data_IF_932516360331
#
_entry.id   IF_932516360331
#
_cell.length_a   1.000
_cell.length_b   1.000
_cell.length_c   1.000
_cell.angle_alpha   90.00
_cell.angle_beta   90.00
_cell.angle_gamma   90.00
#
_symmetry.space_group_name_H-M   'P 1'
#
loop_
_entity.id
_entity.type
_entity.pdbx_description
1 polymer ?
#
# COMPACT_ATOMS: atom_id res chain seq x y z
N UNK A 1 -63.20 22.60 -57.31
CA UNK A 1 -64.45 22.85 -55.91
C UNK A 1 -63.72 21.93 -54.95
N UNK A 2 -63.17 23.60 -54.28
CA UNK A 2 -63.72 24.09 -53.12
C UNK A 2 -62.65 22.50 -51.67
N UNK A 3 -61.79 22.73 -51.74
CA UNK A 3 -61.63 23.92 -49.89
C UNK A 3 -62.63 23.97 -49.03
N UNK A 4 -62.10 23.55 -47.49
CA UNK A 4 -61.10 24.66 -46.64
C UNK A 4 -60.78 23.74 -45.69
N UNK A 5 -59.89 24.06 -44.99
CA UNK A 5 -58.97 25.63 -44.60
C UNK A 5 -58.44 25.49 -43.20
N UNK A 6 -56.65 25.64 -43.51
CA UNK A 6 -56.12 26.35 -42.46
C UNK A 6 -55.72 25.62 -40.83
N UNK A 7 -54.07 25.42 -40.75
CA UNK A 7 -53.20 26.13 -39.98
C UNK A 7 -52.32 25.45 -39.50
N UNK A 8 -50.84 25.14 -39.58
CA UNK A 8 -49.79 26.60 -39.50
C UNK A 8 -48.84 25.89 -38.44
N UNK A 9 -47.92 26.14 -38.96
CA UNK A 9 -46.31 26.29 -38.29
C UNK A 9 -45.52 25.23 -38.59
N UNK A 10 -44.46 26.02 -40.14
CA UNK A 10 -43.22 25.05 -40.24
C UNK A 10 -42.21 26.09 -39.06
N UNK A 11 -41.61 25.15 -38.52
CA UNK A 11 -40.59 25.65 -37.22
C UNK A 11 -39.37 24.80 -36.98
N UNK A 12 -37.98 25.83 -37.82
CA UNK A 12 -36.63 26.11 -37.93
C UNK A 12 -36.45 25.60 -36.14
N UNK A 13 -35.58 24.48 -35.74
CA UNK A 13 -35.47 24.08 -34.21
C UNK A 13 -34.17 23.25 -34.70
N UNK A 14 -33.18 23.09 -35.59
CA UNK A 14 -32.25 22.34 -35.85
C UNK A 14 -30.78 23.03 -36.07
N UNK A 15 -30.29 24.16 -35.32
CA UNK A 15 -29.19 24.75 -35.78
C UNK A 15 -28.58 25.42 -34.75
N UNK A 16 -29.39 25.65 -33.31
CA UNK A 16 -29.29 26.39 -32.24
C UNK A 16 -28.30 25.06 -30.97
N UNK A 17 -28.55 23.77 -31.14
CA UNK A 17 -27.48 23.19 -30.17
C UNK A 17 -26.16 22.54 -30.34
N UNK A 18 -25.58 22.93 -31.87
CA UNK A 18 -24.07 22.68 -31.96
C UNK A 18 -23.14 23.70 -31.97
N UNK A 19 -23.82 24.80 -31.83
CA UNK A 19 -22.83 25.73 -31.34
C UNK A 19 -22.59 25.67 -29.86
N UNK A 20 -23.42 25.79 -28.59
CA UNK A 20 -23.10 25.79 -27.26
C UNK A 20 -22.53 24.43 -27.28
N UNK A 21 -22.11 23.51 -27.43
CA UNK A 21 -21.31 22.75 -26.87
C UNK A 21 -19.84 22.75 -27.51
N UNK A 22 -19.62 23.74 -28.59
CA UNK A 22 -18.58 24.08 -29.21
C UNK A 22 -17.35 24.82 -28.28
N UNK A 23 -18.90 26.21 -27.34
CA UNK A 23 -18.25 27.16 -26.83
C UNK A 23 -17.75 26.28 -25.73
N UNK A 24 -18.92 25.84 -25.01
CA UNK A 24 -18.54 24.96 -23.89
C UNK A 24 -17.06 24.17 -23.59
N UNK A 25 -16.80 23.63 -25.29
CA UNK A 25 -15.47 22.75 -25.32
C UNK A 25 -14.18 23.29 -25.04
N UNK A 26 -14.53 24.82 -26.05
CA UNK A 26 -13.03 25.97 -25.63
C UNK A 26 -13.12 26.74 -24.72
N UNK A 27 -14.25 26.68 -23.64
CA UNK A 27 -13.51 27.27 -22.45
C UNK A 27 -12.83 26.52 -21.34
N UNK A 28 -13.22 25.59 -21.64
CA UNK A 28 -12.83 24.23 -20.71
C UNK A 28 -11.42 23.84 -21.29
N UNK A 29 -10.95 23.96 -22.11
CA UNK A 29 -9.73 23.72 -22.90
C UNK A 29 -8.86 24.93 -22.95
N UNK A 30 -9.31 26.19 -22.93
CA UNK A 30 -8.46 27.73 -22.14
C UNK A 30 -8.33 27.55 -21.08
N UNK A 31 -9.34 27.19 -20.00
CA UNK A 31 -9.05 27.22 -18.45
C UNK A 31 -8.27 26.01 -17.98
N UNK A 32 -8.24 25.10 -19.09
CA UNK A 32 -7.34 23.47 -18.60
C UNK A 32 -5.72 24.36 -19.13
N UNK A 33 -5.85 24.91 -19.75
CA UNK A 33 -4.42 25.87 -20.99
C UNK A 33 -3.86 26.46 -19.77
N UNK A 34 -4.58 27.82 -19.53
CA UNK A 34 -4.66 28.44 -18.28
C UNK A 34 -4.36 28.33 -16.75
N UNK A 35 -4.71 27.02 -16.06
CA UNK A 35 -4.56 26.43 -15.30
C UNK A 35 -3.00 25.74 -14.94
N UNK A 36 -2.88 25.00 -16.76
CA UNK A 36 -1.26 24.81 -17.21
C UNK A 36 -0.17 25.71 -16.87
N UNK A 37 -0.61 26.35 -17.60
CA UNK A 37 0.31 27.63 -17.69
C UNK A 37 0.85 28.48 -16.02
N UNK A 38 -0.20 28.70 -15.25
CA UNK A 38 0.04 28.88 -13.71
C UNK A 38 -0.03 27.88 -13.25
N UNK A 39 0.39 26.44 -13.31
CA UNK A 39 1.26 25.63 -13.00
C UNK A 39 2.70 25.70 -13.26
N UNK A 40 2.66 25.70 -14.38
CA UNK A 40 4.26 25.70 -15.34
C UNK A 40 5.14 27.28 -14.80
N UNK A 41 4.25 27.83 -14.47
CA UNK A 41 4.87 29.45 -14.17
C UNK A 41 4.71 29.24 -12.63
N UNK A 42 4.32 28.59 -11.83
CA UNK A 42 4.58 28.34 -10.10
C UNK A 42 5.85 27.39 -10.04
N UNK A 43 6.02 26.33 -11.19
CA UNK A 43 7.26 25.44 -10.95
C UNK A 43 8.53 26.11 -11.87
N UNK A 44 8.45 27.09 -12.88
CA UNK A 44 9.67 27.80 -12.94
C UNK A 44 9.85 29.10 -11.96
N UNK A 45 9.30 29.55 -11.22
CA UNK A 45 9.20 30.65 -10.19
C UNK A 45 9.77 29.56 -8.85
N UNK A 46 9.33 28.36 -8.64
CA UNK A 46 9.75 27.65 -7.58
C UNK A 46 11.21 26.59 -7.62
N UNK A 47 11.28 26.31 -8.96
CA UNK A 47 12.37 25.55 -9.19
C UNK A 47 13.67 26.33 -9.33
N UNK A 48 14.04 27.21 -9.08
CA UNK A 48 15.16 28.32 -9.16
C UNK A 48 15.68 28.14 -7.54
N UNK A 49 14.54 28.07 -6.61
CA UNK A 49 14.51 28.34 -5.19
C UNK A 49 14.82 27.56 -4.81
N UNK A 50 14.61 26.28 -5.25
CA UNK A 50 14.36 24.65 -4.88
C UNK A 50 15.90 24.34 -5.23
N UNK A 51 16.39 24.18 -6.39
CA UNK A 51 17.35 23.85 -6.78
C UNK A 51 18.58 24.34 -6.15
N UNK A 52 18.73 25.78 -6.29
CA UNK A 52 20.06 26.20 -5.36
C UNK A 52 19.95 25.89 -3.78
N UNK A 53 18.97 25.41 -3.10
CA UNK A 53 18.63 24.53 -1.87
C UNK A 53 18.92 23.55 -1.75
N UNK A 54 18.93 22.52 -3.15
CA UNK A 54 19.25 20.99 -3.12
C UNK A 54 20.40 20.84 -3.80
N UNK A 55 21.29 21.37 -4.45
CA UNK A 55 22.57 21.20 -4.79
C UNK A 55 23.52 21.73 -3.43
N UNK A 56 23.23 22.60 -2.80
CA UNK A 56 23.84 22.99 -1.65
C UNK A 56 24.19 21.86 -0.32
N UNK A 57 22.60 21.01 -0.74
CA UNK A 57 22.70 19.81 0.02
C UNK A 57 23.07 18.20 -0.44
N UNK A 58 23.59 18.15 -1.57
CA UNK A 58 24.27 17.04 -1.94
C UNK A 58 25.45 17.48 -2.09
N UNK A 59 25.93 18.10 -1.86
CA UNK A 59 27.80 19.07 -2.29
C UNK A 59 28.40 18.34 -1.04
N UNK A 60 27.92 17.87 0.13
CA UNK A 60 28.64 18.08 1.37
C UNK A 60 28.15 17.08 2.47
N UNK A 61 28.25 15.99 2.08
CA UNK A 61 28.40 14.57 3.04
C UNK A 61 29.23 14.32 3.77
N UNK A 62 29.77 15.84 4.45
CA UNK A 62 30.17 16.03 5.87
C UNK A 62 29.27 16.96 7.04
N UNK A 63 29.18 15.68 7.72
CA UNK A 63 28.42 16.47 8.85
C UNK A 63 26.88 16.99 9.14
N UNK A 64 26.21 15.82 8.70
CA UNK A 64 25.34 15.90 9.91
C UNK A 64 25.13 15.41 10.86
N UNK A 65 25.08 16.52 11.91
CA UNK A 65 25.60 16.73 13.42
C UNK A 65 25.13 14.85 14.30
N UNK A 66 25.86 14.87 14.71
CA UNK A 66 25.38 12.99 15.80
C UNK A 66 24.55 12.91 15.92
N UNK A 67 23.50 14.13 16.57
CA UNK A 67 22.15 14.58 17.35
C UNK A 67 20.86 14.41 16.17
N UNK A 68 21.22 13.93 15.22
CA UNK A 68 20.26 14.24 14.25
C UNK A 68 20.55 12.97 13.67
N UNK A 69 21.87 11.65 13.91
CA UNK A 69 21.64 10.52 13.31
C UNK A 69 20.87 9.62 13.96
N UNK A 70 20.01 9.07 13.34
CA UNK A 70 19.17 7.82 13.64
C UNK A 70 19.97 6.30 14.10
N UNK A 71 21.23 6.40 13.66
CA UNK A 71 22.14 5.83 13.33
C UNK A 71 23.10 5.31 14.93
N UNK A 72 22.82 6.57 15.26
CA UNK A 72 24.01 7.08 16.64
C UNK A 72 22.98 7.50 17.52
N UNK A 73 21.44 7.47 17.57
CA UNK A 73 20.60 7.68 18.59
C UNK A 73 21.03 7.12 20.28
N UNK A 74 21.91 5.79 20.01
CA UNK A 74 21.96 5.10 21.68
C UNK A 74 23.15 5.65 21.90
N UNK A 75 23.57 7.04 21.41
CA UNK A 75 24.86 8.07 21.74
C UNK A 75 24.74 9.26 22.38
N UNK A 76 23.76 9.55 22.09
CA UNK A 76 22.85 10.87 22.35
C UNK A 76 21.97 11.17 23.78
N UNK A 77 22.10 12.11 24.75
CA UNK A 77 22.05 12.31 25.39
C UNK A 77 21.28 13.69 26.14
N UNK A 78 20.09 14.26 26.07
CA UNK A 78 19.72 15.20 26.22
C UNK A 78 19.91 15.64 28.12
N UNK A 79 20.77 16.52 28.78
CA UNK A 79 20.43 17.09 29.98
C UNK A 79 20.12 18.39 30.01
N UNK A 80 18.80 18.36 31.26
CA UNK A 80 18.49 19.62 31.01
C UNK A 80 18.65 20.31 32.99
N UNK A 81 18.93 21.49 33.12
CA UNK A 81 18.74 21.95 34.88
C UNK A 81 18.37 23.36 34.47
N UNK A 82 17.99 23.42 35.84
CA UNK A 82 17.10 25.03 35.91
C UNK A 82 18.96 25.96 36.08
N UNK A 83 18.55 27.27 35.24
CA UNK A 83 18.96 28.72 35.00
C UNK A 83 18.41 29.45 35.62
N UNK A 84 18.54 30.46 36.98
CA UNK A 84 18.03 31.41 37.63
C UNK A 84 18.68 32.29 36.61
N UNK A 85 19.18 33.07 35.81
CA UNK A 85 19.99 33.43 34.70
C UNK A 85 18.96 33.91 33.24
N UNK A 86 18.04 32.87 33.08
CA UNK A 86 17.42 32.67 32.40
C UNK A 86 16.00 33.66 32.66
N UNK A 87 15.61 34.73 31.84
CA UNK A 87 14.36 35.29 32.32
C UNK A 87 14.68 36.98 33.15
N UNK A 88 16.26 36.82 33.35
CA UNK A 88 16.38 37.89 34.37
C UNK A 88 16.53 39.10 33.10
N UNK A 89 15.45 39.98 33.42
CA UNK A 89 15.32 41.49 32.80
C UNK A 89 16.01 42.29 33.75
N UNK A 90 17.66 42.40 33.37
CA UNK A 90 18.28 43.48 32.51
C UNK A 90 18.16 45.34 32.84
N UNK A 91 17.60 45.97 34.20
CA UNK A 91 17.22 47.34 34.14
C UNK A 91 17.93 48.10 32.40
N UNK A 92 17.13 48.57 31.59
CA UNK A 92 17.46 49.07 30.12
C UNK A 92 18.48 50.05 30.46
N UNK A 93 19.78 49.96 29.75
CA UNK A 93 20.34 50.88 29.50
C UNK A 93 20.75 50.82 28.01
N UNK A 94 19.45 51.52 27.48
CA UNK A 94 19.66 51.58 25.60
C UNK A 94 20.90 51.42 25.17
N UNK A 95 20.68 49.72 24.26
CA UNK A 95 21.40 50.19 23.16
C UNK A 95 20.36 48.84 22.34
N UNK A 96 20.23 48.56 21.21
CA UNK A 96 19.15 47.56 20.49
C UNK A 96 19.88 46.56 20.51
N UNK A 97 19.53 45.24 20.61
CA UNK A 97 20.15 44.09 20.05
C UNK A 97 19.16 43.50 21.16
N UNK A 98 17.89 42.52 20.45
CA UNK A 98 17.06 41.74 20.47
C UNK A 98 18.16 40.22 21.00
N UNK A 99 17.57 39.83 22.53
CA UNK A 99 19.02 38.72 22.65
C UNK A 99 19.22 37.38 22.01
N UNK A 100 20.33 37.62 20.99
CA UNK A 100 20.10 35.78 20.28
C UNK A 100 19.78 34.98 22.14
N UNK A 101 19.45 34.29 21.75
CA UNK A 101 19.36 32.75 22.76
C UNK A 101 20.46 32.62 23.06
N UNK A 102 21.48 32.84 23.97
CA UNK A 102 22.40 32.71 24.52
C UNK A 102 22.62 32.01 26.11
N UNK A 103 23.27 31.18 26.30
CA UNK A 103 23.38 30.36 27.72
C UNK A 103 24.45 31.19 28.30
N UNK A 104 23.83 31.31 29.70
CA UNK A 104 24.95 32.24 30.70
C UNK A 104 25.99 31.78 31.29
N UNK A 105 27.07 32.33 31.53
CA UNK A 105 28.19 32.06 32.19
C UNK A 105 28.15 30.82 32.94
N UNK A 106 27.32 30.97 33.64
CA UNK A 106 27.13 30.00 34.76
C UNK A 106 26.58 28.73 34.00
N UNK A 107 25.35 28.68 32.93
CA UNK A 107 25.17 27.32 32.53
C UNK A 107 26.32 26.59 31.47
N UNK A 108 27.19 27.54 30.74
CA UNK A 108 28.42 27.08 29.96
C UNK A 108 29.29 26.16 30.75
N UNK A 109 29.75 26.81 32.32
CA UNK A 109 30.61 26.70 33.36
C UNK A 109 30.17 25.13 34.00
N UNK A 110 28.56 25.29 34.11
CA UNK A 110 28.13 23.22 34.35
C UNK A 110 28.14 23.31 33.00
N UNK A 111 27.96 22.56 31.99
CA UNK A 111 27.87 22.44 30.72
C UNK A 111 29.61 21.83 30.90
N UNK A 112 30.56 22.58 30.57
CA UNK A 112 31.75 22.16 30.44
C UNK A 112 32.31 21.08 31.89
N UNK A 113 31.91 21.01 32.99
CA UNK A 113 32.64 20.64 33.84
C UNK A 113 30.84 19.07 34.01
N UNK A 114 30.40 18.87 33.31
CA UNK A 114 29.48 17.67 33.16
C UNK A 114 30.50 17.11 32.03
N UNK A 115 30.63 17.12 31.01
CA UNK A 115 31.37 17.17 29.73
C UNK A 115 32.76 16.68 30.24
N UNK A 116 33.57 17.20 31.32
CA UNK A 116 34.88 16.46 31.83
C UNK A 116 34.88 15.51 32.38
N UNK A 117 33.73 15.49 33.51
CA UNK A 117 33.28 14.83 34.67
C UNK A 117 33.02 13.39 34.14
N UNK A 118 32.28 13.72 32.60
CA UNK A 118 31.59 11.68 32.40
C UNK A 118 32.16 11.87 30.71
N UNK A 119 33.30 12.51 30.70
CA UNK A 119 34.11 12.26 29.16
C UNK A 119 32.81 12.14 27.87
N UNK A 120 32.61 13.50 27.95
CA UNK A 120 30.94 13.58 27.19
C UNK A 120 31.75 14.52 26.00
N UNK A 121 31.08 14.94 24.70
CA UNK A 121 31.06 16.06 23.90
C UNK A 121 30.13 16.72 23.63
N UNK A 122 29.82 18.21 23.83
CA UNK A 122 28.58 18.75 23.58
C UNK A 122 28.75 18.73 22.44
N UNK A 123 27.53 18.93 21.65
CA UNK A 123 26.84 18.70 20.23
C UNK A 123 25.91 19.99 20.22
N UNK A 124 25.24 20.34 21.18
CA UNK A 124 24.15 21.86 21.07
C UNK A 124 23.95 22.10 22.73
N UNK A 125 23.88 23.49 23.07
CA UNK A 125 23.73 23.51 23.97
C UNK A 125 22.45 24.85 23.57
N UNK A 126 21.34 25.32 24.58
CA UNK A 126 20.30 26.10 24.53
C UNK A 126 19.39 26.50 26.14
N UNK A 127 19.53 27.79 26.11
CA UNK A 127 18.20 27.96 27.15
C UNK A 127 16.52 27.36 26.68
N UNK A 128 15.89 26.72 27.56
CA UNK A 128 14.57 26.65 27.18
C UNK A 128 13.88 27.62 28.21
N UNK A 129 13.57 29.01 27.69
CA UNK A 129 12.71 29.73 28.58
C UNK A 129 11.93 29.75 29.37
N UNK A 130 10.76 29.26 28.90
CA UNK A 130 9.58 28.44 29.22
C UNK A 130 9.50 28.16 30.70
N UNK A 131 10.57 26.77 30.71
CA UNK A 131 10.73 26.23 31.68
C UNK A 131 11.77 27.01 33.31
N UNK A 132 12.66 27.80 32.14
CA UNK A 132 13.77 28.10 33.20
C UNK A 132 14.85 27.06 33.05
N UNK A 133 14.69 26.25 32.12
CA UNK A 133 15.76 25.23 31.87
C UNK A 133 16.85 25.92 31.15
N UNK A 134 18.41 25.19 31.40
CA UNK A 134 19.32 25.15 30.18
C UNK A 134 19.31 23.66 29.94
N UNK A 135 19.65 23.41 28.17
CA UNK A 135 19.33 22.11 27.86
C UNK A 135 20.38 21.86 27.12
N UNK A 136 21.29 21.22 27.61
CA UNK A 136 22.57 20.40 26.69
C UNK A 136 22.52 19.04 26.15
N UNK A 137 22.64 18.92 24.77
CA UNK A 137 22.90 17.88 24.26
C UNK A 137 24.44 17.60 23.73
N UNK A 138 24.27 16.01 24.21
CA UNK A 138 25.41 15.24 24.67
C UNK A 138 26.09 13.91 23.96
N UNK A 139 26.90 13.82 23.27
CA UNK A 139 27.67 12.52 22.36
C UNK A 139 28.05 11.71 23.67
N UNK A 140 28.05 10.59 23.80
CA UNK A 140 28.13 9.23 24.70
C UNK A 140 29.83 8.94 23.92
N UNK A 141 30.83 8.71 25.02
CA UNK A 141 31.57 7.87 24.46
C UNK A 141 31.61 5.92 24.20
N UNK A 142 32.35 6.08 23.16
CA UNK A 142 31.70 4.63 22.97
C UNK A 142 31.96 3.59 23.96
N UNK A 143 33.06 3.82 24.88
CA UNK A 143 32.85 2.89 25.95
C UNK A 143 31.69 3.30 27.38
N UNK A 144 30.79 3.69 27.20
CA UNK A 144 29.08 4.34 27.67
C UNK A 144 28.41 3.73 27.48
N UNK A 145 27.89 2.58 27.97
CA UNK A 145 26.69 2.42 27.42
C UNK A 145 25.54 3.46 27.78
N UNK A 146 24.29 3.33 27.20
CA UNK A 146 23.11 4.09 27.30
C UNK A 146 22.73 4.28 28.51
N UNK A 147 22.19 3.09 28.58
CA UNK A 147 21.85 2.56 29.86
C UNK A 147 22.49 2.81 31.11
N UNK A 148 23.92 2.57 31.51
CA UNK A 148 24.62 3.01 32.36
C UNK A 148 24.76 4.45 32.28
N UNK A 149 24.97 5.34 30.85
CA UNK A 149 25.33 6.90 31.37
C UNK A 149 23.94 7.38 31.59
N UNK A 150 23.04 6.75 31.54
CA UNK A 150 21.60 7.40 32.29
C UNK A 150 21.62 7.26 33.74
N UNK A 151 22.33 6.39 34.49
CA UNK A 151 22.23 5.87 35.61
C UNK A 151 23.15 6.30 36.27
N UNK A 152 23.67 6.96 35.70
CA UNK A 152 25.04 7.68 36.72
C UNK A 152 25.27 9.03 36.47
N UNK A 153 24.49 9.61 35.13
CA UNK A 153 24.58 11.53 35.03
C UNK A 153 23.29 11.63 35.74
N UNK A 154 22.23 10.86 35.90
CA UNK A 154 20.95 11.01 36.76
C UNK A 154 21.06 11.11 38.01
N UNK A 155 22.47 10.92 38.57
CA UNK A 155 22.63 10.92 40.20
C UNK A 155 23.39 12.73 40.35
N UNK A 156 23.60 13.15 38.94
CA UNK A 156 24.52 14.50 39.44
C UNK A 156 23.51 15.62 39.73
N UNK A 157 23.38 16.02 40.94
CA UNK A 157 22.43 16.70 41.86
C UNK A 157 22.36 18.12 41.12
N UNK A 158 23.12 18.56 40.54
CA UNK A 158 22.84 19.89 39.42
C UNK A 158 21.72 19.26 38.37
N UNK A 159 21.63 18.13 37.61
CA UNK A 159 20.52 18.08 36.85
C UNK A 159 19.19 18.03 37.37
N UNK A 160 17.90 18.09 36.42
CA UNK A 160 16.70 18.13 36.89
C UNK A 160 16.38 16.99 35.71
N UNK A 161 16.92 16.64 34.71
CA UNK A 161 16.36 16.23 33.77
C UNK A 161 17.90 15.23 32.63
N UNK A 162 17.74 13.68 32.87
CA UNK A 162 18.70 13.64 32.21
C UNK A 162 17.77 12.09 31.47
N UNK A 163 17.87 12.00 30.00
CA UNK A 163 17.15 11.32 28.78
C UNK A 163 17.79 11.09 27.69
N UNK A 164 17.50 9.94 26.86
CA UNK A 164 18.12 9.61 25.64
C UNK A 164 17.75 10.63 24.79
N UNK A 165 18.13 11.18 23.42
CA UNK A 165 17.25 11.61 22.63
C UNK A 165 16.29 11.37 22.57
N UNK A 166 15.00 11.39 22.21
CA UNK A 166 13.69 10.69 21.50
C UNK A 166 13.64 11.54 19.86
N UNK A 167 13.21 10.48 18.83
CA UNK A 167 12.89 11.37 17.60
C UNK A 167 11.21 10.52 17.55
N UNK A 168 11.09 11.49 17.10
CA UNK A 168 9.61 11.67 16.81
C UNK A 168 9.21 12.06 15.11
N UNK A 169 8.46 10.86 14.42
CA UNK A 169 7.82 10.66 13.52
C UNK A 169 6.57 11.03 12.81
N UNK A 170 6.83 12.25 11.52
CA UNK A 170 5.17 12.33 11.60
C UNK A 170 4.59 11.28 10.79
N UNK A 171 3.60 10.86 11.01
CA UNK A 171 2.99 9.59 9.97
C UNK A 171 2.57 9.91 8.52
N UNK A 172 3.33 10.07 7.89
CA UNK A 172 3.18 9.64 6.46
C UNK A 172 2.96 7.90 6.42
N UNK A 173 2.16 7.74 5.81
CA UNK A 173 1.51 6.22 5.31
C UNK A 173 3.14 5.45 5.13
N UNK A 174 2.90 4.36 4.97
CA UNK A 174 4.62 3.65 5.09
C UNK A 174 4.46 3.52 3.35
N UNK A 175 3.90 3.88 2.33
CA UNK A 175 3.23 3.06 1.14
C UNK A 175 3.00 4.71 -0.04
N UNK A 176 3.93 5.06 -0.58
CA UNK A 176 4.12 6.16 -1.72
C UNK A 176 3.20 6.17 -2.30
N UNK A 177 2.57 5.45 -2.53
CA UNK A 177 1.88 4.91 -3.70
C UNK A 177 0.30 6.06 -3.20
N UNK A 178 -0.26 6.76 -4.62
CA UNK A 178 -1.03 7.91 -4.55
C UNK A 178 -2.37 7.43 -4.17
N UNK A 179 -2.80 6.12 -4.51
CA UNK A 179 -3.94 5.63 -4.47
C UNK A 179 -4.08 5.12 -2.87
N UNK A 180 -3.10 4.29 -2.36
CA UNK A 180 -3.06 3.60 -1.22
C UNK A 180 -4.15 4.13 -0.38
N UNK A 181 -4.67 5.45 -0.12
CA UNK A 181 -5.66 6.01 0.97
C UNK A 181 -6.87 5.93 0.12
N UNK A 182 -7.35 5.45 -1.23
CA UNK A 182 -8.57 4.96 -1.41
C UNK A 182 -8.75 3.17 -1.44
N UNK A 183 -7.91 2.60 -0.55
CA UNK A 183 -7.89 1.09 -0.63
C UNK A 183 -8.62 0.74 0.59
N UNK A 184 -10.34 1.04 1.24
CA UNK A 184 -10.57 0.70 2.53
C UNK A 184 -10.48 -0.85 2.84
N UNK A 185 -10.33 -1.80 1.44
CA UNK A 185 -10.08 -3.01 2.17
C UNK A 185 -8.86 -3.65 2.61
N UNK A 186 -7.75 -2.72 2.14
CA UNK A 186 -6.04 -2.33 2.53
C UNK A 186 -6.14 -2.28 3.95
N UNK A 187 -6.81 -1.56 4.05
CA UNK A 187 -7.19 -0.71 5.69
C UNK A 187 -7.19 -1.81 6.36
N UNK A 188 -8.82 -1.92 6.48
CA UNK A 188 -9.78 -2.96 7.21
C UNK A 188 -8.97 -3.64 7.42
N UNK A 189 -8.35 -4.64 6.80
CA UNK A 189 -7.35 -5.74 7.08
C UNK A 189 -6.20 -5.35 7.76
N UNK A 190 -5.78 -4.55 8.17
CA UNK A 190 -4.74 -3.46 8.03
C UNK A 190 -3.67 -4.05 7.79
N UNK A 191 -3.55 -4.54 6.12
CA UNK A 191 -2.51 -4.82 5.44
C UNK A 191 -0.96 -4.38 5.66
N UNK A 192 -0.50 -2.86 6.06
CA UNK A 192 0.45 -2.07 6.14
C UNK A 192 1.15 -2.91 7.52
N UNK A 193 0.42 -3.42 8.63
CA UNK A 193 0.62 -4.07 9.55
C UNK A 193 1.34 -5.05 9.66
N UNK A 194 0.85 -6.17 8.70
CA UNK A 194 1.03 -7.62 8.15
C UNK A 194 2.07 -7.39 7.53
N UNK A 195 2.52 -6.50 6.45
CA UNK A 195 4.07 -6.09 5.49
C UNK A 195 5.06 -5.52 6.32
N UNK A 196 4.91 -5.60 8.29
CA UNK A 196 5.79 -5.39 8.85
C UNK A 196 6.69 -6.58 9.33
N UNK A 197 5.80 -8.13 8.74
CA UNK A 197 6.25 -9.57 9.24
C UNK A 197 6.32 -10.31 7.85
N UNK A 198 5.44 -10.13 6.62
CA UNK A 198 5.28 -10.82 5.63
C UNK A 198 4.61 -9.79 4.64
N UNK A 199 5.20 -10.14 3.31
CA UNK A 199 5.06 -9.53 2.00
C UNK A 199 4.84 -10.20 1.14
N UNK A 200 5.14 -11.42 1.29
CA UNK A 200 4.35 -12.84 0.03
C UNK A 200 5.80 -13.37 -0.43
N UNK A 201 7.09 -12.70 0.08
CA UNK A 201 8.19 -13.19 -0.21
C UNK A 201 8.85 -15.28 -0.72
N UNK A 202 9.28 -15.33 -1.67
CA UNK A 202 9.21 -16.40 -2.81
C UNK A 202 8.44 -17.30 -2.68
N UNK A 203 6.78 -16.53 -2.51
CA UNK A 203 5.61 -17.18 -2.59
C UNK A 203 5.25 -17.44 -4.42
N UNK A 204 4.77 -18.13 -4.76
CA UNK A 204 4.10 -18.36 -6.20
C UNK A 204 3.05 -18.66 -6.38
N UNK A 205 1.95 -17.51 -6.87
CA UNK A 205 0.71 -17.73 -7.17
C UNK A 205 0.59 -17.72 -8.62
N UNK A 206 -0.63 -18.96 -9.21
CA UNK A 206 -0.86 -18.71 -10.23
C UNK A 206 -1.89 -18.17 -10.83
N UNK A 207 -2.29 -17.97 -11.31
CA UNK A 207 -3.51 -16.88 -11.81
C UNK A 207 -4.29 -17.62 -12.70
N UNK A 208 -5.50 -18.07 -12.55
CA UNK A 208 -5.53 -18.98 -14.26
C UNK A 208 -7.37 -17.60 -14.60
N UNK A 209 -7.32 -17.08 -15.36
CA UNK A 209 -7.98 -15.68 -15.86
C UNK A 209 -7.89 -15.68 -16.84
N UNK A 210 -8.62 -14.46 -17.72
CA UNK A 210 -8.37 -14.08 -18.91
C UNK A 210 -7.24 -13.27 -19.17
N UNK A 211 -6.07 -13.51 -18.54
CA UNK A 211 -4.99 -12.56 -18.64
C UNK A 211 -4.42 -11.70 -17.93
N UNK A 212 -3.25 -10.93 -17.87
CA UNK A 212 -2.77 -9.35 -17.53
C UNK A 212 -2.27 -8.77 -18.13
N UNK A 213 -2.09 -7.70 -17.93
CA UNK A 213 -1.27 -6.59 -18.81
C UNK A 213 0.02 -6.74 -18.19
N UNK A 214 1.34 -7.30 -18.81
CA UNK A 214 2.45 -7.78 -18.38
C UNK A 214 3.16 -6.07 -18.08
N UNK A 215 2.50 -5.19 -19.03
CA UNK A 215 3.16 -3.46 -19.19
C UNK A 215 2.44 -3.00 -18.00
N UNK A 216 1.53 -3.38 -16.96
CA UNK A 216 1.04 -1.99 -16.07
C UNK A 216 2.29 -1.70 -15.16
N UNK A 217 2.39 -0.38 -15.00
CA UNK A 217 3.33 -0.13 -13.80
C UNK A 217 3.66 -0.90 -12.59
N UNK A 218 2.69 -0.83 -12.08
CA UNK A 218 2.06 -1.40 -10.74
C UNK A 218 2.01 -3.11 -10.36
N UNK A 219 2.46 -3.90 -11.90
CA UNK A 219 2.26 -4.94 -11.74
C UNK A 219 3.81 -5.87 -12.39
N UNK A 220 4.49 -4.66 -13.21
CA UNK A 220 5.96 -4.55 -13.57
C UNK A 220 6.53 -5.80 -13.06
N UNK A 221 7.68 -6.71 -13.36
CA UNK A 221 7.87 -7.45 -12.78
C UNK A 221 7.38 -8.09 -11.68
N UNK A 222 6.27 -8.22 -11.83
CA UNK A 222 5.59 -9.30 -10.46
C UNK A 222 4.96 -10.60 -11.44
N UNK A 223 4.87 -10.63 -12.58
CA UNK A 223 4.67 -11.76 -13.61
C UNK A 223 6.20 -12.56 -13.82
N UNK A 224 6.51 -13.62 -12.89
CA UNK A 224 7.18 -14.40 -13.38
C UNK A 224 7.29 -15.20 -14.84
N UNK A 225 6.20 -15.65 -15.11
CA UNK A 225 5.80 -16.57 -16.01
C UNK A 225 4.04 -15.84 -16.65
N UNK A 226 4.11 -16.44 -17.99
CA UNK A 226 2.90 -16.22 -18.23
C UNK A 226 2.34 -16.85 -19.73
N UNK A 227 1.53 -17.70 -19.70
CA UNK A 227 0.80 -18.70 -20.55
C UNK A 227 -0.54 -18.30 -21.27
N UNK A 228 -0.65 -18.48 -22.57
CA UNK A 228 -2.17 -17.99 -23.53
C UNK A 228 -2.57 -19.17 -24.08
N UNK A 229 -3.41 -19.79 -23.17
CA UNK A 229 -3.86 -20.96 -23.69
C UNK A 229 -5.39 -20.81 -24.70
N UNK A 230 -5.76 -19.08 -24.61
CA UNK A 230 -6.70 -18.84 -25.70
C UNK A 230 -6.29 -18.19 -26.37
N UNK A 231 -5.31 -18.27 -27.08
CA UNK A 231 -4.18 -17.51 -27.79
C UNK A 231 -5.40 -17.22 -29.73
N UNK A 232 -6.16 -18.56 -30.19
CA UNK A 232 -6.65 -18.73 -31.24
C UNK A 232 -7.90 -17.96 -31.01
N UNK A 233 -8.17 -17.39 -30.00
CA UNK A 233 -9.49 -16.38 -29.49
C UNK A 233 -9.22 -15.19 -29.20
N UNK A 234 -8.23 -14.98 -28.33
CA UNK A 234 -7.79 -13.94 -27.51
C UNK A 234 -6.25 -13.66 -27.47
N UNK A 235 -5.36 -13.77 -28.20
CA UNK A 235 -4.12 -13.80 -28.55
C UNK A 235 -3.36 -12.85 -27.82
N UNK A 236 -3.76 -11.94 -27.72
CA UNK A 236 -3.10 -10.00 -26.73
C UNK A 236 -3.44 -10.35 -25.44
N UNK A 237 -2.79 -9.85 -24.78
CA UNK A 237 -3.05 -9.62 -22.71
C UNK A 237 -3.44 -8.23 -22.60
N UNK A 238 -3.12 -7.19 -23.20
CA UNK A 238 -2.83 -5.83 -23.04
C UNK A 238 -4.16 -4.98 -22.63
N UNK A 239 -5.22 -5.56 -22.94
CA UNK A 239 -7.03 -5.38 -22.68
C UNK A 239 -7.51 -6.40 -21.56
N UNK A 240 -7.24 -7.38 -20.95
CA UNK A 240 -7.43 -8.63 -20.00
C UNK A 240 -7.74 -7.73 -18.93
N UNK A 241 -9.51 -7.02 -18.69
CA UNK A 241 -9.72 -6.12 -18.04
C UNK A 241 -9.68 -7.12 -16.41
N UNK A 242 -10.17 -8.15 -16.80
CA UNK A 242 -10.40 -8.51 -14.96
C UNK A 242 -9.81 -9.89 -14.80
N UNK A 243 -8.63 -10.20 -15.49
CA UNK A 243 -7.34 -10.83 -14.74
C UNK A 243 -5.93 -9.61 -14.60
N UNK A 244 -6.08 -8.29 -15.07
CA UNK A 244 -5.40 -7.76 -14.62
C UNK A 244 -6.11 -6.97 -13.53
N UNK A 245 -7.06 -7.03 -13.22
CA UNK A 245 -7.98 -6.19 -12.04
C UNK A 245 -7.47 -7.40 -10.75
N UNK A 246 -7.69 -8.55 -10.81
CA UNK A 246 -7.20 -9.85 -9.84
C UNK A 246 -6.04 -9.80 -9.41
N UNK A 247 -5.06 -9.54 -10.60
CA UNK A 247 -3.45 -9.21 -9.82
C UNK A 247 -3.03 -8.24 -9.25
N UNK A 248 -4.03 -7.12 -9.59
CA UNK A 248 -3.73 -5.92 -9.14
C UNK A 248 -3.89 -6.24 -7.21
N UNK A 249 -5.25 -6.66 -7.09
CA UNK A 249 -5.52 -6.95 -5.71
C UNK A 249 -4.38 -7.66 -4.80
N UNK A 250 -4.03 -8.94 -5.60
CA UNK A 250 -2.93 -10.13 -4.74
C UNK A 250 -1.60 -9.41 -5.20
N UNK A 251 -1.11 -8.46 -5.87
CA UNK A 251 0.43 -8.25 -6.49
C UNK A 251 0.60 -7.11 -6.42
N UNK A 252 -0.31 -6.08 -6.56
CA UNK A 252 0.42 -5.02 -6.86
C UNK A 252 1.36 -4.56 -6.17
N UNK A 253 3.10 -4.01 -6.84
CA UNK A 253 3.72 -3.18 -5.73
C UNK A 253 3.24 -2.09 -4.41
N UNK A 254 4.48 -2.39 -3.38
CA UNK A 254 3.93 -1.32 -2.46
C UNK A 254 5.07 -0.36 -2.22
N UNK A 255 5.17 0.98 -2.37
CA UNK A 255 5.82 2.05 -2.32
C UNK A 255 6.45 2.35 -3.79
N UNK A 256 5.78 1.71 -4.85
CA UNK A 256 6.48 2.11 -6.33
C UNK A 256 6.24 3.29 -6.54
N UNK A 257 5.77 4.48 -5.86
CA UNK A 257 5.37 5.62 -6.21
C UNK A 257 4.33 6.03 -7.38
N UNK A 258 3.75 4.45 -7.77
CA UNK A 258 2.50 4.07 -8.64
C UNK A 258 1.32 3.54 -7.99
N UNK A 259 0.52 3.91 -8.91
CA UNK A 259 -0.98 3.18 -8.57
C UNK A 259 -1.59 3.03 -6.62
N UNK A 260 -1.50 1.83 -6.34
CA UNK A 260 -2.42 0.78 -5.07
C UNK A 260 -1.34 0.15 -4.98
N UNK A 261 -1.76 -0.76 -2.97
CA UNK A 261 -0.90 -1.83 -2.45
C UNK A 261 -1.48 -2.93 -2.83
N UNK A 262 -1.06 -3.72 -3.38
CA UNK A 262 -1.36 -5.12 -3.46
C UNK A 262 -1.27 -5.92 -1.88
N UNK A 263 -2.48 -7.29 -1.85
CA UNK A 263 -2.21 -8.03 -0.44
C UNK A 263 -0.76 -8.79 0.03
N UNK A 264 0.02 -9.18 -1.27
CA UNK A 264 1.29 -10.06 -1.06
C UNK A 264 2.13 -8.87 -2.16
N UNK A 265 2.54 -8.01 -1.80
CA UNK A 265 3.55 -7.03 -3.08
C UNK A 265 4.71 -7.64 -3.11
N UNK A 266 5.44 -8.81 -2.39
CA UNK A 266 6.40 -9.34 -3.03
C UNK A 266 6.36 -11.03 -3.75
N UNK A 267 5.05 -11.18 -3.87
CA UNK A 267 4.74 -12.48 -4.12
C UNK A 267 4.77 -12.59 -5.78
N UNK A 268 5.10 -13.87 -6.23
CA UNK A 268 5.12 -13.62 -7.88
C UNK A 268 4.15 -14.54 -8.64
N UNK A 269 3.92 -14.21 -9.61
CA UNK A 269 2.39 -14.41 -10.35
C UNK A 269 2.65 -15.31 -11.40
N UNK A 270 2.13 -16.41 -11.95
CA UNK A 270 2.30 -17.03 -13.26
C UNK A 270 0.94 -17.00 -13.49
N UNK A 271 0.71 -16.03 -14.93
CA UNK A 271 -0.56 -15.74 -15.31
C UNK A 271 -0.39 -16.64 -16.16
N UNK A 272 -2.26 -17.77 -16.15
CA UNK A 272 -2.39 -18.38 -16.98
C UNK A 272 -3.82 -18.15 -18.04
N UNK A 273 -3.27 -17.17 -19.00
CA UNK A 273 -4.48 -16.52 -19.96
C UNK A 273 -5.41 -17.96 -20.28
N UNK A 274 -6.61 -18.18 -19.56
CA UNK A 274 -7.34 -19.73 -19.95
C UNK A 274 -8.94 -18.63 -20.04
N UNK A 275 -9.40 -17.88 -20.19
CA UNK A 275 -10.68 -17.15 -20.40
C UNK A 275 -10.28 -15.74 -21.27
N UNK A 276 -11.67 -15.67 -21.76
CA UNK A 276 -11.81 -14.89 -22.77
C UNK A 276 -12.69 -13.93 -22.65
N UNK A 277 -12.98 -12.38 -22.88
CA UNK A 277 -13.92 -11.35 -22.94
C UNK A 277 -14.78 -11.71 -24.11
N UNK A 278 -16.10 -11.88 -23.51
CA UNK A 278 -17.67 -12.06 -24.78
C UNK A 278 -17.60 -10.90 -25.66
N UNK A 279 -17.35 -9.86 -24.91
CA UNK A 279 -17.63 -8.44 -25.38
C UNK A 279 -16.24 -7.60 -25.17
N UNK A 280 -15.84 -6.45 -26.24
CA UNK A 280 -14.55 -5.66 -25.98
C UNK A 280 -14.84 -4.68 -24.68
N UNK A 281 -14.01 -4.97 -24.42
CA UNK A 281 -13.87 -3.90 -22.57
C UNK A 281 -14.52 -4.47 -22.15
N UNK A 282 -15.38 -5.75 -21.61
CA UNK A 282 -15.84 -6.34 -21.06
C UNK A 282 -15.16 -7.33 -19.52
N UNK A 283 -15.43 -7.25 -17.94
CA UNK A 283 -15.42 -7.92 -17.19
C UNK A 283 -15.84 -9.12 -17.30
N UNK A 284 -16.68 -9.20 -17.71
CA UNK A 284 -17.40 -10.51 -18.10
C UNK A 284 -16.59 -11.58 -19.28
N UNK A 285 -16.12 -12.24 -18.94
CA UNK A 285 -15.15 -14.21 -19.25
C UNK A 285 -16.26 -14.80 -19.42
N UNK A 286 -15.53 -15.79 -20.45
CA UNK A 286 -15.54 -17.00 -20.01
C UNK A 286 -14.14 -18.09 -20.34
N UNK A 287 -14.34 -19.23 -20.23
CA UNK A 287 -13.20 -20.21 -20.13
C UNK A 287 -13.99 -21.58 -20.44
N UNK A 288 -13.04 -22.40 -21.14
CA UNK A 288 -13.87 -23.90 -21.16
C UNK A 288 -12.74 -24.57 -20.34
N UNK A 289 -13.34 -26.13 -20.53
CA UNK A 289 -13.21 -27.20 -19.73
C UNK A 289 -10.95 -27.38 -20.31
N UNK A 290 -11.11 -27.34 -21.80
CA UNK A 290 -9.93 -27.56 -22.41
C UNK A 290 -8.61 -26.12 -22.07
N UNK A 291 -9.13 -25.02 -21.99
CA UNK A 291 -7.97 -24.41 -21.64
C UNK A 291 -7.87 -23.95 -20.32
N UNK A 292 -8.46 -24.34 -19.58
CA UNK A 292 -8.59 -24.65 -17.72
C UNK A 292 -7.87 -25.90 -17.57
N UNK A 293 -8.19 -26.84 -18.34
CA UNK A 293 -7.41 -28.29 -18.09
C UNK A 293 -5.57 -28.20 -18.43
N UNK A 294 -5.32 -27.18 -19.36
CA UNK A 294 -3.95 -26.96 -19.76
C UNK A 294 -3.37 -25.94 -18.59
N UNK A 295 -4.25 -25.28 -18.23
CA UNK A 295 -3.76 -24.01 -16.98
C UNK A 295 -3.65 -24.53 -15.81
N UNK A 296 -4.26 -25.46 -15.24
CA UNK A 296 -3.97 -25.99 -13.88
C UNK A 296 -3.17 -27.34 -14.19
N UNK A 297 -2.76 -28.14 -15.25
CA UNK A 297 -1.73 -28.85 -15.32
C UNK A 297 -0.61 -28.19 -15.12
N UNK A 298 -0.35 -26.92 -16.37
CA UNK A 298 0.62 -26.20 -15.90
C UNK A 298 1.40 -25.47 -14.77
N UNK A 299 0.49 -24.87 -13.81
CA UNK A 299 0.57 -24.57 -12.49
C UNK A 299 0.51 -25.65 -11.44
N UNK A 300 0.32 -26.94 -11.85
CA UNK A 300 1.05 -28.02 -11.09
C UNK A 300 2.27 -28.55 -11.52
N UNK A 301 2.79 -28.39 -12.38
CA UNK A 301 3.87 -28.92 -13.47
C UNK A 301 5.09 -27.97 -12.75
N UNK A 302 4.35 -26.30 -12.54
CA UNK A 302 5.26 -25.76 -11.91
C UNK A 302 5.18 -25.09 -10.88
N UNK A 303 4.81 -26.17 -10.11
CA UNK A 303 5.28 -26.15 -8.61
C UNK A 303 4.68 -24.59 -7.49
N UNK A 304 3.78 -23.93 -8.30
CA UNK A 304 3.36 -22.90 -7.43
C UNK A 304 2.57 -23.46 -5.98
N UNK A 305 2.70 -22.28 -5.18
CA UNK A 305 2.30 -22.36 -3.73
C UNK A 305 0.73 -22.36 -3.94
N UNK A 306 0.63 -21.43 -4.03
CA UNK A 306 -1.23 -20.89 -4.43
C UNK A 306 -2.05 -21.17 -5.91
N UNK A 307 -3.37 -21.70 -5.76
CA UNK A 307 -3.69 -21.36 -7.16
C UNK A 307 -5.04 -21.00 -6.86
N UNK A 308 -5.11 -19.61 -7.90
CA UNK A 308 -6.00 -18.97 -7.78
C UNK A 308 -7.17 -19.17 -9.24
N UNK A 309 -8.50 -19.20 -8.27
CA UNK A 309 -9.52 -19.88 -10.13
C UNK A 309 -10.34 -18.31 -9.61
N UNK A 310 -10.94 -17.55 -9.92
CA UNK A 310 -11.52 -16.53 -9.72
C UNK A 310 -12.39 -16.93 -10.55
N UNK A 311 -13.46 -17.60 -10.59
CA UNK A 311 -14.32 -17.85 -11.60
C UNK A 311 -15.08 -19.08 -10.81
N UNK A 312 -16.16 -19.21 -11.71
CA UNK A 312 -17.67 -20.21 -11.14
C UNK A 312 -17.59 -21.29 -11.91
N UNK A 313 -18.72 -22.20 -12.04
CA UNK A 313 -19.31 -22.98 -13.22
C UNK A 313 -19.50 -24.24 -12.52
N UNK A 314 -20.30 -25.26 -13.77
CA UNK A 314 -20.86 -26.53 -13.47
C UNK A 314 -19.81 -27.47 -12.74
N UNK A 315 -20.18 -28.41 -12.54
CA UNK A 315 -19.02 -29.68 -11.92
C UNK A 315 -17.99 -30.16 -13.18
N UNK A 316 -17.08 -30.16 -13.16
CA UNK A 316 -16.30 -31.00 -14.60
C UNK A 316 -15.41 -31.71 -14.03
N UNK A 317 -15.49 -32.71 -14.51
CA UNK A 317 -15.16 -34.30 -14.17
C UNK A 317 -13.05 -34.45 -14.48
N UNK A 318 -12.88 -33.80 -15.06
CA UNK A 318 -11.35 -33.34 -15.47
C UNK A 318 -10.91 -32.64 -14.83
N UNK A 319 -11.65 -31.34 -14.40
CA UNK A 319 -10.59 -30.10 -13.54
C UNK A 319 -10.81 -30.70 -12.08
N UNK A 320 -11.90 -31.30 -11.25
CA UNK A 320 -11.91 -31.97 -10.16
C UNK A 320 -10.84 -33.19 -10.28
N UNK A 321 -10.33 -33.76 -10.87
CA UNK A 321 -9.48 -34.49 -11.02
C UNK A 321 -8.01 -33.60 -11.32
N UNK A 322 -7.60 -32.84 -11.57
CA UNK A 322 -6.62 -32.21 -11.42
C UNK A 322 -6.43 -30.84 -10.61
N UNK A 323 -7.61 -30.63 -9.99
CA UNK A 323 -7.61 -29.54 -8.49
C UNK A 323 -7.24 -30.46 -7.96
N UNK A 324 -7.73 -31.85 -7.06
CA UNK A 324 -7.40 -33.02 -6.43
C UNK A 324 -5.71 -33.11 -6.40
N UNK A 325 -5.48 -33.09 -7.84
CA UNK A 325 -4.24 -33.70 -7.78
C UNK A 325 -3.24 -32.47 -7.40
N UNK A 326 -3.71 -30.88 -7.60
CA UNK A 326 -2.82 -30.25 -7.17
C UNK A 326 -3.21 -29.67 -5.44
N UNK A 327 -4.17 -30.09 -4.90
CA UNK A 327 -4.11 -30.24 -3.53
C UNK A 327 -3.46 -31.99 -2.76
N UNK A 328 -3.30 -32.53 -3.64
CA UNK A 328 -2.19 -33.57 -3.21
C UNK A 328 -0.78 -33.78 -3.31
N UNK A 329 -0.01 -32.14 -3.90
CA UNK A 329 0.95 -31.38 -4.25
C UNK A 329 1.06 -30.87 -2.96
N UNK A 330 0.55 -30.35 -2.44
CA UNK A 330 0.56 -29.17 -1.09
C UNK A 330 0.15 -28.02 -2.12
N UNK A 331 -0.43 -27.82 -2.62
CA UNK A 331 -0.76 -26.41 -3.49
C UNK A 331 -2.45 -25.97 -2.89
N UNK A 332 -2.08 -24.63 -2.58
CA UNK A 332 -3.41 -24.85 -1.47
C UNK A 332 -4.55 -23.75 -2.98
N UNK A 333 -5.45 -24.46 -2.80
CA UNK A 333 -6.18 -24.45 -3.89
C UNK A 333 -7.42 -22.80 -3.65
N UNK A 334 -7.75 -21.50 -3.91
CA UNK A 334 -8.66 -20.71 -3.64
C UNK A 334 -9.30 -20.36 -4.44
N UNK A 335 -10.66 -20.43 -4.29
CA UNK A 335 -11.47 -20.05 -6.08
C UNK A 335 -12.59 -18.83 -5.46
N UNK A 336 -13.60 -18.49 -6.41
CA UNK A 336 -14.53 -17.47 -5.97
C UNK A 336 -15.49 -18.25 -6.22
N UNK A 337 -16.58 -17.79 -5.18
CA UNK A 337 -18.42 -18.27 -5.21
C UNK A 337 -19.10 -17.15 -5.16
N UNK A 338 -20.24 -17.47 -6.00
CA UNK A 338 -21.51 -16.63 -5.78
C UNK A 338 -22.43 -16.79 -4.61
N UNK A 339 -22.42 -18.01 -3.75
CA UNK A 339 -23.09 -18.07 -2.85
C UNK A 339 -24.43 -18.66 -2.81
N UNK A 340 -25.07 -18.70 -4.13
CA UNK A 340 -26.49 -19.25 -4.32
C UNK A 340 -26.42 -20.61 -4.32
N UNK A 341 -27.62 -21.27 -3.85
CA UNK A 341 -28.13 -22.82 -3.47
C UNK A 341 -28.71 -23.33 -4.82
N UNK A 342 -27.97 -23.16 -6.37
CA UNK A 342 -28.36 -23.36 -6.89
C UNK A 342 -26.70 -24.14 -7.79
N UNK A 343 -26.63 -24.35 -8.47
CA UNK A 343 -25.73 -25.42 -9.55
C UNK A 343 -24.54 -24.31 -9.49
N UNK A 344 -23.35 -24.35 -10.14
CA UNK A 344 -22.41 -23.23 -10.26
C UNK A 344 -21.08 -22.81 -8.98
N UNK A 345 -20.94 -23.54 -8.34
CA UNK A 345 -20.11 -23.04 -7.16
C UNK A 345 -18.59 -24.49 -7.71
N UNK A 346 -18.47 -24.82 -8.58
CA UNK A 346 -17.08 -25.58 -8.99
C UNK A 346 -16.53 -24.37 -9.71
N UNK A 347 -15.49 -24.28 -8.93
CA UNK A 347 -14.31 -25.36 -8.24
C UNK A 347 -14.71 -25.00 -6.43
N UNK A 348 -15.38 -23.87 -6.34
CA UNK A 348 -15.22 -23.72 -5.01
C UNK A 348 -16.05 -24.50 -3.84
N UNK A 349 -16.64 -25.09 -4.11
CA UNK A 349 -18.09 -26.46 -3.29
C UNK A 349 -16.62 -27.60 -2.73
N UNK A 350 -15.68 -27.38 -3.88
CA UNK A 350 -14.73 -28.72 -3.71
C UNK A 350 -14.19 -29.05 -2.11
N UNK A 351 -13.88 -30.51 -1.84
CA UNK A 351 -13.42 -30.75 -0.30
C UNK A 351 -11.99 -30.01 -0.88
N UNK A 352 -11.31 -29.21 0.90
CA UNK A 352 -9.92 -28.53 0.37
C UNK A 352 -9.92 -27.98 -0.72
N UNK A 353 -10.50 -27.67 -1.38
CA UNK A 353 -10.37 -25.73 -1.90
C UNK A 353 -11.01 -25.07 -1.09
N UNK A 354 -10.55 -23.80 -0.88
CA UNK A 354 -10.88 -22.62 -0.07
C UNK A 354 -11.56 -21.32 -0.98
N UNK A 355 -13.38 -22.26 -0.97
CA UNK A 355 -13.96 -21.22 -1.52
C UNK A 355 -13.85 -19.75 -0.58
N UNK A 356 -14.60 -19.06 -1.88
CA UNK A 356 -14.24 -17.45 -1.24
C UNK A 356 -15.95 -16.75 -1.82
N UNK A 357 -16.51 -15.96 -0.87
CA UNK A 357 -17.64 -15.20 -1.37
C UNK A 357 -17.31 -13.80 -0.90
N UNK A 358 -18.13 -13.02 -1.46
CA UNK A 358 -18.20 -11.58 -1.40
C UNK A 358 -19.29 -11.42 0.02
N UNK A 359 -18.63 -9.93 1.25
CA UNK A 359 -18.89 -9.52 2.04
C UNK A 359 -20.06 -9.11 2.23
N UNK A 360 -20.79 -8.93 0.56
CA UNK A 360 -22.01 -8.05 0.76
C UNK A 360 -23.47 -8.21 1.17
N UNK A 361 -23.56 -9.61 1.22
CA UNK A 361 -24.45 -10.14 1.63
C UNK A 361 -24.79 -10.40 3.38
N UNK A 362 -25.66 -10.27 4.01
CA UNK A 362 -26.18 -10.58 5.59
C UNK A 362 -26.09 -11.80 5.33
N UNK A 363 -25.54 -12.31 6.75
CA UNK A 363 -25.17 -13.37 7.29
C UNK A 363 -26.57 -14.37 7.19
N UNK A 364 -25.63 -15.25 6.31
CA UNK A 364 -26.46 -16.19 5.60
C UNK A 364 -25.34 -17.84 6.21
N UNK A 365 -25.31 -18.12 6.80
CA UNK A 365 -24.34 -19.40 7.29
C UNK A 365 -25.12 -20.10 6.73
N UNK A 366 -24.08 -20.62 4.97
CA UNK A 366 -24.52 -21.68 4.53
C UNK A 366 -24.33 -22.84 4.85
N UNK A 367 -25.02 -24.29 4.75
CA UNK A 367 -25.20 -24.88 5.94
C UNK A 367 -23.11 -25.94 5.25
N UNK A 368 -22.58 -26.43 6.22
CA UNK A 368 -22.35 -27.78 6.04
C UNK A 368 -20.61 -27.91 4.89
N UNK A 369 -20.30 -26.68 4.48
CA UNK A 369 -18.95 -26.48 3.99
C UNK A 369 -18.72 -24.68 4.20
N UNK A 370 -17.72 -24.42 5.34
CA UNK A 370 -17.85 -22.86 5.80
C UNK A 370 -17.05 -22.39 4.57
N UNK A 371 -16.97 -21.45 3.90
CA UNK A 371 -16.96 -20.98 2.50
C UNK A 371 -15.98 -19.51 3.29
N UNK A 372 -15.56 -18.75 2.95
CA UNK A 372 -14.36 -17.43 3.90
C UNK A 372 -15.40 -16.55 3.01
N UNK A 373 -15.21 -15.54 3.91
CA UNK A 373 -15.75 -14.03 3.43
C UNK A 373 -14.51 -12.85 2.91
N UNK A 374 -14.58 -12.72 1.83
CA UNK A 374 -13.37 -11.24 2.01
C UNK A 374 -14.16 -10.20 1.29
N UNK A 375 -13.78 -8.95 1.56
CA UNK A 375 -14.18 -7.70 0.37
C UNK A 375 -13.88 -7.73 -0.72
N UNK A 376 -14.92 -7.56 -1.51
CA UNK A 376 -15.31 -7.96 -2.93
C UNK A 376 -16.06 -6.70 -3.71
N UNK A 377 -16.71 -5.88 -2.64
CA UNK A 377 -17.45 -4.45 -3.27
C UNK A 377 -16.78 -3.32 -3.11
N UNK A 378 -16.70 -2.59 -4.95
CA UNK A 378 -16.19 -1.40 -4.74
C UNK A 378 -14.67 -1.47 -4.67
N UNK A 379 -13.80 -2.73 -4.60
CA UNK A 379 -12.62 -2.69 -5.14
C UNK A 379 -11.47 -2.20 -5.94
N UNK A 380 -10.81 -0.91 -5.63
CA UNK A 380 -10.16 -0.04 -6.02
C UNK A 380 -8.91 -0.77 -6.68
N UNK A 381 -8.73 -1.22 -8.00
CA UNK A 381 -7.30 -2.05 -8.21
C UNK A 381 -7.00 -1.85 -9.97
N UNK A 382 -5.92 -2.06 -10.13
CA UNK A 382 -5.54 -2.10 -11.67
C UNK A 382 -6.36 -2.35 -13.02
N UNK A 383 -6.48 -1.50 -13.82
CA UNK A 383 -7.29 -1.82 -15.27
C UNK A 383 -5.83 -1.94 -16.03
N UNK A 384 -5.82 -2.34 -17.49
CA UNK A 384 -4.86 -2.35 -18.36
C UNK A 384 -4.42 -1.12 -18.97
N UNK A 385 -3.43 -0.77 -19.54
CA UNK A 385 -2.91 0.35 -20.42
C UNK A 385 -2.75 1.49 -18.94
N UNK A 386 -2.28 0.94 -17.68
CA UNK A 386 -2.02 2.26 -16.99
C UNK A 386 -2.78 2.65 -15.97
N UNK A 387 -3.85 1.88 -15.93
CA UNK A 387 -5.12 2.19 -15.24
C UNK A 387 -5.85 2.08 -13.97
N UNK A 388 -6.84 2.41 -13.61
CA UNK A 388 -6.95 1.76 -12.32
C UNK A 388 -8.42 2.46 -11.99
N UNK A 389 -9.51 0.73 -11.46
CA UNK A 389 -10.93 1.61 -11.73
C UNK A 389 -11.51 0.60 -10.21
N UNK A 390 -12.58 0.97 -9.85
CA UNK A 390 -13.42 0.05 -8.50
C UNK A 390 -14.60 -0.99 -9.52
N UNK A 391 -14.23 -1.80 -9.26
CA UNK A 391 -14.85 -3.47 -9.18
C UNK A 391 -15.43 -4.49 -8.02
N UNK A 392 -16.63 -4.66 -8.16
CA UNK A 392 -16.75 -5.39 -7.40
C UNK A 392 -17.18 -7.00 -8.07
N UNK A 393 -16.81 -7.95 -7.17
CA UNK A 393 -16.88 -9.49 -7.52
C UNK A 393 -16.34 -10.47 -6.56
N UNK A 394 -16.88 -11.52 -6.41
CA UNK A 394 -16.18 -12.73 -5.64
C UNK A 394 -14.78 -12.73 -5.76
N UNK A 395 -14.52 -12.92 -7.39
CA UNK A 395 -13.84 -13.22 -7.94
C UNK A 395 -12.10 -12.20 -7.23
N UNK A 396 -12.50 -11.27 -6.44
CA UNK A 396 -11.70 -9.68 -5.99
C UNK A 396 -11.64 -10.23 -4.39
N UNK A 397 -12.75 -10.66 -4.21
CA UNK A 397 -12.41 -11.60 -3.00
C UNK A 397 -11.72 -12.80 -2.68
N UNK A 398 -11.37 -13.71 -3.35
CA UNK A 398 -10.42 -14.95 -4.07
C UNK A 398 -8.88 -13.97 -4.30
N UNK A 399 -9.05 -13.22 -4.80
CA UNK A 399 -7.48 -12.12 -4.86
C UNK A 399 -7.28 -12.13 -3.21
N UNK A 400 -8.10 -11.54 -2.87
CA UNK A 400 -7.54 -11.19 -1.48
C UNK A 400 -6.98 -12.22 -0.34
N UNK A 401 -7.92 -13.20 -0.37
CA UNK A 401 -7.49 -14.39 0.21
C UNK A 401 -6.53 -15.28 -0.01
N UNK A 402 -6.08 -15.29 -1.48
CA UNK A 402 -4.96 -15.85 -2.02
C UNK A 402 -3.47 -14.95 -1.95
N UNK A 403 -3.78 -13.91 -1.77
CA UNK A 403 -2.83 -12.90 -0.86
C UNK A 403 -2.13 -12.99 0.60
N UNK A 404 -3.57 -13.19 1.31
CA UNK A 404 -3.23 -13.41 2.84
C UNK A 404 -2.65 -14.66 2.81
N UNK A 405 -3.00 -15.81 2.07
CA UNK A 405 -2.55 -17.24 2.00
C UNK A 405 -1.05 -17.43 2.31
N UNK A 406 -0.25 -16.60 0.68
CA UNK A 406 0.68 -16.29 0.37
C UNK A 406 1.51 -15.77 1.70
N UNK A 407 0.96 -14.54 2.50
CA UNK A 407 1.50 -14.35 3.82
C UNK A 407 1.75 -15.28 4.18
N UNK A 408 0.93 -16.02 4.93
CA UNK A 408 0.64 -17.21 6.03
C UNK A 408 1.76 -17.96 5.53
N UNK A 409 2.16 -18.42 4.25
CA UNK A 409 3.00 -19.59 3.72
C UNK A 409 4.32 -19.05 4.26
N UNK A 410 4.57 -17.57 3.33
CA UNK A 410 6.15 -17.24 4.17
C UNK A 410 6.23 -17.08 5.21
N UNK A 411 5.49 -17.18 6.50
CA UNK A 411 5.83 -17.20 7.55
C UNK A 411 5.74 -18.48 8.05
N UNK A 412 4.98 -19.82 7.86
CA UNK A 412 4.96 -20.95 7.46
C UNK A 412 4.83 -21.85 6.24
N UNK A 413 5.98 -22.13 5.30
CA UNK A 413 5.77 -22.79 4.58
C UNK A 413 5.13 -24.06 4.93
N UNK A 414 4.88 -24.60 5.61
CA UNK A 414 4.59 -26.15 5.96
C UNK A 414 2.98 -26.14 6.35
N UNK A 415 2.18 -24.75 6.28
CA UNK A 415 1.07 -24.82 6.54
C UNK A 415 0.06 -25.83 5.47
N UNK A 416 -0.91 -26.89 6.10
CA UNK A 416 -1.93 -27.06 5.30
C UNK A 416 -3.19 -26.53 4.81
N UNK A 417 -3.34 -27.01 3.93
CA UNK A 417 -4.96 -26.59 3.68
C UNK A 417 -5.99 -26.01 4.79
N UNK A 418 -5.77 -27.04 5.55
CA UNK A 418 -6.59 -27.68 6.73
C UNK A 418 -6.23 -26.43 7.73
N UNK A 419 -5.41 -26.36 8.23
CA UNK A 419 -4.64 -24.92 8.92
C UNK A 419 -4.82 -23.81 8.45
N UNK A 420 -4.72 -23.63 7.53
CA UNK A 420 -4.82 -22.07 6.57
C UNK A 420 -6.39 -21.97 6.74
N UNK A 421 -7.34 -22.81 6.67
CA UNK A 421 -8.85 -22.69 6.77
C UNK A 421 -9.45 -22.69 7.95
N UNK A 422 -8.35 -23.25 9.08
CA UNK A 422 -9.38 -22.73 10.50
C UNK A 422 -8.38 -21.35 10.79
N UNK A 423 -6.93 -20.88 10.35
CA UNK A 423 -6.99 -19.77 11.01
C UNK A 423 -7.69 -18.24 9.92
N UNK A 424 -8.08 -18.73 8.91
CA UNK A 424 -8.83 -17.92 8.70
C UNK A 424 -10.66 -17.98 8.96
N UNK A 425 -10.84 -18.91 9.32
CA UNK A 425 -12.26 -18.94 10.13
C UNK A 425 -12.38 -18.48 11.75
N UNK A 426 -11.06 -18.59 12.05
CA UNK A 426 -10.86 -18.52 13.30
C UNK A 426 -10.51 -17.13 13.70
N UNK A 427 -10.22 -16.27 13.15
CA UNK A 427 -9.52 -15.10 12.88
C UNK A 427 -10.13 -14.02 12.22
N UNK A 428 -10.55 -12.92 13.48
CA UNK A 428 -11.22 -11.83 12.28
C UNK A 428 -10.08 -11.48 11.55
N UNK A 429 -10.58 -11.06 10.13
CA UNK A 429 -9.93 -10.14 8.90
C UNK A 429 -8.83 -8.93 9.85
N UNK A 430 -9.44 -8.33 10.30
CA UNK A 430 -8.91 -7.25 11.10
C UNK A 430 -8.17 -7.84 12.19
N UNK A 431 -8.22 -8.66 12.78
CA UNK A 431 -6.70 -9.51 13.32
C UNK A 431 -5.86 -10.30 13.27
N UNK A 432 -5.67 -10.53 11.69
CA UNK A 432 -4.92 -11.75 11.47
C UNK A 432 -3.33 -11.01 11.21
N UNK A 433 -3.32 -9.87 11.72
CA UNK A 433 -1.89 -9.46 11.97
C UNK A 433 -1.10 -10.01 12.91
N UNK A 434 -2.46 -9.91 14.16
CA UNK A 434 -1.65 -10.72 15.83
C UNK A 434 -1.05 -12.12 15.48
N UNK A 435 -1.53 -12.91 14.44
CA UNK A 435 -1.00 -14.25 14.42
C UNK A 435 0.36 -14.27 13.70
N UNK A 436 0.70 -12.61 13.34
CA UNK A 436 2.29 -13.29 12.74
C UNK A 436 3.66 -12.67 13.82
N UNK A 437 2.83 -11.96 15.03
CA UNK A 437 3.96 -11.52 16.10
C UNK A 437 3.92 -12.97 17.55
#
# INVERSE_FOLDING_TARGET
>A
MARTETSGFCGTYLHRTGCYFAEMRVKVIIMNFLCQLAVIVLILFAVPAIAERLDYLSSNNEMIPTMYSLAKQDKVVLVAFKDSGINRIRPARQYHSRGKYQSTTWSKRVGTQLAHKYGLTELAAWPVTELGLHCIVYQLPESLPMQQALLTIARDERLDLVQKMQFYHTRAHRYSDPYYKLQPHVHSMRIEKLHAFATGKNIIIALIDTGVDLKHPDLLGQISENHNYASTISPGFINDLHGTAVAGVMVAHAGNDAGIVGIAPDSKLLALKSCWSLKEESIEAVCNSFTLALAINKAIESGVDVLNLSLTGDHDPLLDMLISKAISKGIIVVAASEGSQQSGNFPASMTKVIGVRNNSSDSATINSRQMISAPGDEILTTFPKASYDFISGSSLSAAHISGIVALLLERNPKLTVDAVTTILNTTKVDDLYKLFN
#
